data_IF_281127135702
#
_entry.id   IF_281127135702
#
_cell.length_a   1.000
_cell.length_b   1.000
_cell.length_c   1.000
_cell.angle_alpha   90.00
_cell.angle_beta   90.00
_cell.angle_gamma   90.00
#
_symmetry.space_group_name_H-M   'P 1'
#
loop_
_entity.id
_entity.type
_entity.pdbx_description
1 polymer ?
#
# COMPACT_ATOMS: atom_id res chain seq x y z
N UNK A 1 45.42 39.78 -5.74
CA UNK A 1 45.41 38.90 -5.18
C UNK A 1 44.08 38.99 -4.24
N UNK A 2 43.60 39.92 -3.68
CA UNK A 2 42.39 40.26 -2.69
C UNK A 2 40.91 39.84 -3.78
N UNK A 3 41.14 40.57 -5.06
CA UNK A 3 39.93 40.28 -5.78
C UNK A 3 39.51 39.20 -6.46
N UNK A 4 40.37 38.13 -6.60
CA UNK A 4 40.46 36.69 -6.71
C UNK A 4 40.24 36.08 -5.30
N UNK A 5 40.32 36.44 -4.28
CA UNK A 5 39.41 35.69 -2.98
C UNK A 5 38.16 36.19 -2.71
N UNK A 6 37.74 37.38 -3.08
CA UNK A 6 36.20 37.82 -3.10
C UNK A 6 35.76 37.15 -4.11
N UNK A 7 35.95 36.80 -5.31
CA UNK A 7 34.99 36.20 -6.46
C UNK A 7 34.98 34.53 -6.14
N UNK A 8 36.11 34.32 -5.38
CA UNK A 8 35.89 32.47 -4.94
C UNK A 8 35.30 32.32 -3.62
N UNK A 9 35.27 33.39 -2.60
CA UNK A 9 34.22 33.48 -1.80
C UNK A 9 32.42 33.57 -1.65
N UNK A 10 32.37 34.65 -3.32
CA UNK A 10 31.14 34.74 -3.90
C UNK A 10 30.23 33.33 -4.33
N UNK A 11 31.54 32.87 -5.36
CA UNK A 11 31.35 31.69 -6.07
C UNK A 11 30.85 30.21 -5.09
N UNK A 12 31.29 30.44 -4.03
CA UNK A 12 31.14 28.96 -2.98
C UNK A 12 30.16 29.73 -2.69
N UNK A 13 29.03 30.55 -1.89
CA UNK A 13 28.19 30.89 -1.38
C UNK A 13 26.84 30.55 -2.47
N UNK A 14 27.13 30.58 -3.39
CA UNK A 14 26.01 30.17 -4.79
C UNK A 14 25.91 29.09 -4.94
N UNK A 15 27.07 27.93 -4.96
CA UNK A 15 27.11 26.35 -4.58
C UNK A 15 26.04 25.71 -4.04
N UNK A 16 25.55 26.32 -2.86
CA UNK A 16 24.68 25.35 -2.07
C UNK A 16 23.51 25.56 -2.18
N UNK A 17 22.74 24.88 -3.16
CA UNK A 17 21.52 24.36 -2.78
C UNK A 17 21.58 23.06 -1.91
N UNK A 18 20.88 23.10 -0.73
CA UNK A 18 20.96 22.00 -0.05
C UNK A 18 20.48 20.76 -0.69
N UNK A 19 21.30 19.20 -0.86
CA UNK A 19 20.80 18.44 -1.43
C UNK A 19 19.44 18.09 -0.64
N UNK A 20 18.55 18.87 -1.30
CA UNK A 20 16.98 17.56 -1.04
C UNK A 20 16.98 15.89 -0.71
N UNK A 21 17.87 15.72 -0.28
CA UNK A 21 17.82 14.25 0.58
C UNK A 21 17.34 14.36 2.27
N UNK A 22 16.16 14.63 1.74
CA UNK A 22 14.95 14.70 3.27
C UNK A 22 14.47 13.24 3.17
N UNK A 23 15.18 12.55 4.13
CA UNK A 23 14.75 10.89 4.58
C UNK A 23 13.26 11.45 4.18
N UNK A 24 12.43 10.07 4.07
CA UNK A 24 11.15 9.27 3.30
C UNK A 24 10.42 10.26 4.69
N UNK A 25 10.86 9.92 5.95
CA UNK A 25 10.29 9.92 6.97
C UNK A 25 9.72 11.53 6.74
N UNK A 26 10.86 12.33 6.83
CA UNK A 26 10.85 14.13 7.15
C UNK A 26 9.41 14.19 5.74
N UNK A 27 9.46 13.86 4.31
CA UNK A 27 8.12 14.00 3.56
C UNK A 27 7.27 13.26 4.14
N UNK A 28 7.02 12.24 4.64
CA UNK A 28 5.48 12.43 5.26
C UNK A 28 4.97 13.05 6.20
N UNK A 29 5.69 13.30 7.14
CA UNK A 29 5.58 14.51 8.06
C UNK A 29 5.47 15.71 7.46
N UNK A 30 5.50 16.52 6.14
CA UNK A 30 5.62 17.31 5.68
C UNK A 30 4.11 17.17 4.99
N UNK A 31 4.41 16.31 4.44
CA UNK A 31 3.02 15.68 3.38
C UNK A 31 1.56 15.62 4.51
N UNK A 32 1.69 15.71 5.39
CA UNK A 32 0.28 15.16 6.72
C UNK A 32 0.31 16.44 7.21
N UNK A 33 1.56 17.75 6.77
CA UNK A 33 1.06 19.13 7.72
C UNK A 33 0.67 20.06 6.20
N UNK A 34 1.02 19.71 4.98
CA UNK A 34 0.91 20.19 3.78
C UNK A 34 -0.70 19.85 2.99
N UNK A 35 -0.94 18.46 2.78
CA UNK A 35 -2.30 17.54 2.33
C UNK A 35 -2.34 16.85 3.08
N UNK A 36 -3.29 17.01 3.75
CA UNK A 36 -3.88 15.84 4.91
C UNK A 36 -4.67 14.72 4.13
N UNK A 37 -5.58 15.33 3.23
CA UNK A 37 -6.25 14.41 2.64
C UNK A 37 -5.73 13.31 1.67
N UNK A 38 -4.53 14.03 1.20
CA UNK A 38 -4.17 12.49 -0.32
C UNK A 38 -3.40 11.70 0.37
N UNK A 39 -2.16 12.26 2.09
CA UNK A 39 -1.80 10.96 2.90
C UNK A 39 -2.73 10.35 3.73
N UNK A 40 -3.88 10.82 4.13
CA UNK A 40 -4.89 9.68 4.50
C UNK A 40 -5.83 8.96 3.42
N UNK A 41 -5.96 9.77 2.55
CA UNK A 41 -6.38 8.81 0.93
C UNK A 41 -5.35 7.86 1.18
N UNK A 42 -4.50 7.82 0.56
CA UNK A 42 -3.04 6.61 0.39
C UNK A 42 -2.97 5.76 1.35
N UNK A 43 -2.96 5.85 2.67
CA UNK A 43 -2.82 5.32 3.51
C UNK A 43 -3.91 4.39 3.82
N UNK A 44 -5.25 5.01 3.40
CA UNK A 44 -6.73 4.09 3.79
C UNK A 44 -6.67 3.21 2.70
N UNK A 45 -6.29 3.70 1.41
CA UNK A 45 -5.80 2.85 0.16
C UNK A 45 -4.87 1.68 0.16
N UNK A 46 -3.91 1.98 0.63
CA UNK A 46 -2.87 0.91 1.35
C UNK A 46 -4.01 -0.10 2.21
N UNK A 47 -4.45 0.55 3.20
CA UNK A 47 -5.28 -0.65 3.80
C UNK A 47 -6.23 -1.06 3.42
N UNK A 48 -7.37 -1.00 2.21
CA UNK A 48 -7.73 -1.10 1.84
C UNK A 48 -7.28 -2.64 0.69
N UNK A 49 -6.08 -2.32 0.22
CA UNK A 49 -5.58 -3.04 -0.63
C UNK A 49 -5.15 -4.52 0.53
N UNK A 50 -4.97 -3.91 1.57
CA UNK A 50 -4.21 -5.04 2.34
C UNK A 50 -6.07 -6.06 2.96
N UNK A 51 -6.76 -5.68 3.12
CA UNK A 51 -8.02 -6.41 3.35
C UNK A 51 -8.41 -6.81 2.29
N UNK A 52 -8.07 -6.37 0.62
CA UNK A 52 -8.58 -7.41 -0.45
C UNK A 52 -7.90 -8.45 -0.04
N UNK A 53 -6.05 -8.58 0.23
CA UNK A 53 -5.00 -9.77 0.23
C UNK A 53 -5.78 -10.60 1.38
N UNK A 54 -5.93 -10.25 2.46
CA UNK A 54 -6.46 -11.07 3.50
C UNK A 54 -7.91 -11.75 3.36
N UNK A 55 -8.40 -11.15 2.83
CA UNK A 55 -9.62 -11.57 2.81
C UNK A 55 -10.03 -12.93 1.24
N UNK A 56 -9.35 -12.76 0.22
CA UNK A 56 -8.91 -13.44 -0.61
C UNK A 56 -8.09 -14.71 0.07
N UNK A 57 -7.11 -14.42 0.54
CA UNK A 57 -6.34 -15.41 1.41
C UNK A 57 -6.99 -16.53 1.85
N UNK A 58 -8.05 -16.15 3.01
CA UNK A 58 -8.92 -16.59 3.64
C UNK A 58 -9.72 -16.99 3.02
N UNK A 59 -10.55 -16.79 2.29
CA UNK A 59 -11.32 -17.06 1.39
C UNK A 59 -10.79 -18.58 0.43
N UNK A 60 -9.96 -18.43 -0.22
CA UNK A 60 -9.06 -19.56 -0.90
C UNK A 60 -8.84 -20.65 0.22
N UNK A 61 -8.49 -20.72 1.54
CA UNK A 61 -7.55 -21.28 2.52
C UNK A 61 -8.93 -21.95 3.13
N UNK A 62 -10.31 -21.68 3.14
CA UNK A 62 -11.15 -21.96 3.44
C UNK A 62 -12.10 -22.83 2.66
N UNK A 63 -11.90 -22.94 1.35
CA UNK A 63 -12.90 -23.49 0.16
C UNK A 63 -13.93 -22.69 0.00
N UNK A 64 -14.39 -21.37 0.30
CA UNK A 64 -15.40 -20.25 0.48
C UNK A 64 -16.54 -20.50 -0.42
N UNK A 65 -16.08 -21.29 -1.80
CA UNK A 65 -16.99 -21.62 -2.76
C UNK A 65 -17.62 -22.95 -2.29
N UNK A 66 -17.45 -23.29 -1.57
CA UNK A 66 -17.99 -24.80 -0.90
C UNK A 66 -18.96 -24.65 0.10
N UNK A 67 -20.23 -23.98 0.11
CA UNK A 67 -21.10 -23.27 0.92
C UNK A 67 -22.34 -24.95 0.58
N UNK A 68 -22.98 -25.42 1.79
CA UNK A 68 -24.44 -25.98 1.23
C UNK A 68 -25.19 -25.09 0.81
N UNK A 69 -25.62 -24.22 0.72
CA UNK A 69 -26.43 -23.45 0.41
C UNK A 69 -25.63 -22.04 -0.97
N UNK A 70 -26.17 -22.35 -1.99
CA UNK A 70 -25.76 -21.32 -2.92
C UNK A 70 -26.60 -20.25 -3.17
N UNK A 71 -26.39 -19.17 -3.58
CA UNK A 71 -27.38 -18.22 -3.97
C UNK A 71 -28.26 -18.67 -5.39
N UNK A 72 -27.55 -19.94 -5.60
CA UNK A 72 -28.24 -21.10 -6.90
C UNK A 72 -28.19 -21.70 -6.86
N UNK A 73 -29.29 -22.81 -7.87
CA UNK A 73 -29.37 -24.44 -7.06
C UNK A 73 -27.93 -24.73 -7.99
N UNK A 74 -27.55 -25.73 -7.10
CA UNK A 74 -26.14 -26.48 -7.59
C UNK A 74 -26.17 -27.98 -7.12
N UNK A 75 -26.37 -29.04 -7.83
CA UNK A 75 -26.41 -30.26 -7.64
C UNK A 75 -24.94 -30.65 -7.27
N UNK A 76 -24.94 -30.87 -6.90
CA UNK A 76 -23.19 -31.86 -6.43
C UNK A 76 -23.64 -33.36 -6.61
N UNK A 77 -22.43 -33.25 -7.06
CA UNK A 77 -22.12 -35.22 -8.19
C UNK A 77 -21.84 -35.73 -6.17
N UNK A 78 -22.11 -37.04 -5.77
CA UNK A 78 -21.74 -37.59 -5.14
C UNK A 78 -20.17 -37.77 -5.03
N UNK A 79 -19.48 -38.11 -6.16
CA UNK A 79 -18.30 -38.44 -6.17
C UNK A 79 -16.91 -37.39 -6.56
N UNK A 80 -17.58 -36.44 -6.72
CA UNK A 80 -17.04 -34.88 -6.60
C UNK A 80 -15.94 -34.61 -5.17
N UNK A 81 -14.74 -34.79 -5.73
CA UNK A 81 -14.22 -34.41 -4.37
C UNK A 81 -14.12 -33.35 -3.10
N UNK A 82 -14.54 -32.28 -3.94
CA UNK A 82 -15.00 -31.04 -3.57
C UNK A 82 -16.54 -31.32 -2.39
N UNK A 83 -17.59 -32.16 -2.75
CA UNK A 83 -18.39 -32.48 -2.05
C UNK A 83 -18.32 -33.52 -0.90
N UNK A 84 -17.16 -33.72 -0.54
CA UNK A 84 -16.50 -33.96 0.69
C UNK A 84 -16.45 -33.15 1.81
N UNK A 85 -15.81 -31.95 1.48
CA UNK A 85 -15.50 -30.86 1.69
C UNK A 85 -16.87 -29.15 1.92
N UNK A 86 -17.71 -29.94 1.51
CA UNK A 86 -19.04 -29.40 1.70
C UNK A 86 -18.72 -28.65 3.28
N UNK A 87 -19.32 -27.53 3.41
CA UNK A 87 -19.33 -26.79 4.86
C UNK A 87 -20.75 -27.17 5.41
N UNK A 88 -20.86 -27.90 6.62
CA UNK A 88 -22.46 -27.90 7.00
C UNK A 88 -22.53 -27.11 8.11
N UNK A 89 -22.40 -25.92 8.52
CA UNK A 89 -22.66 -24.49 9.03
C UNK A 89 -23.23 -23.92 8.22
#
# INVERSE_FOLDING_TARGET
MRETFLEFCAKKKMAAAPPARQGLKALILRGWNEVPDIVGGSVLALIGLGFIGVGLTNYYRKDGENKRYKFTYVVFRDDDPRAQKVRKD
#
